data_IF_318530782281
#
_entry.id   IF_318530782281
#
_cell.length_a   1.000
_cell.length_b   1.000
_cell.length_c   1.000
_cell.angle_alpha   90.00
_cell.angle_beta   90.00
_cell.angle_gamma   90.00
#
_symmetry.space_group_name_H-M   'P 1'
#
loop_
_entity.id
_entity.type
_entity.pdbx_description
1 polymer ?
#
# COMPACT_ATOMS: atom_id res chain seq x y z
N UNK A 1 -4.66 16.42 13.79
CA UNK A 1 -5.28 15.10 14.63
C UNK A 1 -4.43 14.17 13.59
N UNK A 2 -3.99 13.28 14.31
CA UNK A 2 -3.33 11.86 13.91
C UNK A 2 -3.58 11.00 13.90
N UNK A 3 -4.88 10.19 13.48
CA UNK A 3 -5.29 8.70 13.33
C UNK A 3 -4.63 8.05 14.73
N UNK A 4 -5.25 7.29 15.63
CA UNK A 4 -5.13 6.41 16.71
C UNK A 4 -4.53 4.94 16.16
N UNK A 5 -4.52 4.97 14.95
CA UNK A 5 -4.37 3.31 14.25
C UNK A 5 -3.04 3.64 13.39
N UNK A 6 -2.57 4.23 12.99
CA UNK A 6 -1.80 4.48 12.26
C UNK A 6 -0.33 3.53 11.82
N UNK A 7 -0.12 3.00 13.17
CA UNK A 7 0.43 1.58 12.91
C UNK A 7 0.20 0.88 12.60
N UNK A 8 -0.55 0.30 13.01
CA UNK A 8 -1.54 -0.90 12.96
C UNK A 8 -2.22 -1.15 11.09
N UNK A 9 -2.66 -0.03 10.95
CA UNK A 9 -2.61 0.11 8.91
C UNK A 9 -1.46 -0.16 8.26
N UNK A 10 -0.27 0.75 8.62
CA UNK A 10 1.02 0.60 8.30
C UNK A 10 1.46 -0.84 8.27
N UNK A 11 1.12 -1.75 9.21
CA UNK A 11 1.73 -3.21 9.08
C UNK A 11 1.12 -3.80 8.30
N UNK A 12 -0.48 -3.80 8.37
CA UNK A 12 -0.86 -4.78 7.51
C UNK A 12 -0.78 -3.96 5.68
N UNK A 13 -0.64 -2.48 5.76
CA UNK A 13 -0.20 -2.20 4.78
C UNK A 13 1.38 -2.56 4.15
N UNK A 14 2.34 -2.78 4.52
CA UNK A 14 3.48 -3.65 4.63
C UNK A 14 3.39 -4.74 4.36
N UNK A 15 2.64 -5.98 4.89
CA UNK A 15 2.52 -6.92 4.48
C UNK A 15 1.84 -7.24 3.36
N UNK A 16 0.53 -6.42 2.90
CA UNK A 16 0.36 -6.42 1.74
C UNK A 16 1.55 -6.20 0.43
N UNK A 17 1.91 -5.03 0.63
CA UNK A 17 2.97 -4.84 -0.09
C UNK A 17 4.31 -6.11 -0.86
N UNK A 18 4.61 -6.74 0.69
CA UNK A 18 5.46 -7.43 0.77
C UNK A 18 4.80 -9.07 0.13
N UNK A 19 3.91 -9.62 0.28
CA UNK A 19 3.02 -10.03 -0.21
C UNK A 19 2.23 -10.12 -1.65
N UNK A 20 2.81 -9.08 -2.05
CA UNK A 20 2.47 -9.25 -3.50
C UNK A 20 3.33 -9.81 -4.33
N UNK A 21 2.60 -10.90 -5.61
CA UNK A 21 3.45 -11.62 -6.34
C UNK A 21 4.39 -10.71 -7.16
N UNK A 22 5.83 -10.54 -7.81
CA UNK A 22 6.33 -9.81 -8.36
C UNK A 22 6.32 -10.16 -9.42
N UNK A 23 5.63 -11.23 -10.51
CA UNK A 23 4.46 -11.47 -11.54
C UNK A 23 3.51 -11.25 -11.84
N UNK A 24 2.79 -10.20 -11.29
CA UNK A 24 1.38 -9.84 -11.50
C UNK A 24 0.44 -9.20 -12.82
N UNK A 25 -0.25 -8.87 -12.87
CA UNK A 25 -1.36 -8.52 -13.65
C UNK A 25 -0.86 -6.30 -13.36
N UNK A 26 -0.55 -6.06 -12.23
CA UNK A 26 -0.16 -4.86 -11.75
C UNK A 26 1.06 -5.17 -11.61
N UNK A 27 1.92 -3.87 -12.39
CA UNK A 27 3.25 -3.79 -12.12
C UNK A 27 3.23 -1.87 -11.54
N UNK A 28 3.43 -1.76 -10.23
CA UNK A 28 3.92 -0.59 -9.80
C UNK A 28 5.16 0.07 -10.46
N UNK A 29 4.99 1.48 -11.09
CA UNK A 29 5.98 2.51 -11.63
C UNK A 29 6.67 2.60 -10.79
N UNK A 30 7.66 2.83 -11.20
CA UNK A 30 9.09 3.25 -10.61
C UNK A 30 9.13 4.08 -9.29
N UNK A 31 8.24 5.59 -9.68
CA UNK A 31 7.60 6.27 -8.58
C UNK A 31 7.27 5.82 -7.81
N UNK A 32 5.96 5.32 -7.72
CA UNK A 32 5.22 4.58 -6.81
C UNK A 32 6.29 3.58 -5.66
N UNK A 33 6.77 3.01 -6.77
CA UNK A 33 7.80 1.84 -5.51
C UNK A 33 8.93 2.79 -4.86
N UNK A 34 9.14 4.13 -5.53
CA UNK A 34 10.31 5.17 -4.79
C UNK A 34 9.87 5.27 -3.38
N UNK A 35 7.85 5.97 -3.91
CA UNK A 35 7.06 6.18 -2.61
C UNK A 35 7.13 5.44 -1.24
N UNK A 36 6.88 3.90 -1.94
CA UNK A 36 6.44 3.10 -0.62
C UNK A 36 7.87 3.18 0.12
N UNK A 37 9.09 2.45 -0.99
CA UNK A 37 10.49 2.47 -0.19
C UNK A 37 10.59 3.65 1.00
N UNK A 38 10.82 5.05 0.33
CA UNK A 38 10.90 6.06 1.39
C UNK A 38 9.91 6.16 2.28
N UNK A 39 8.60 6.46 2.44
CA UNK A 39 7.96 6.05 3.53
C UNK A 39 7.79 5.01 4.22
N UNK A 40 8.12 3.92 3.77
CA UNK A 40 8.79 2.63 5.00
C UNK A 40 10.17 3.06 5.60
N UNK A 41 10.91 3.95 4.69
CA UNK A 41 12.51 3.90 5.52
C UNK A 41 12.62 4.97 6.35
N UNK A 42 11.31 6.00 6.23
CA UNK A 42 11.41 7.06 7.07
C UNK A 42 9.89 6.55 8.45
N UNK A 43 9.09 6.05 7.91
CA UNK A 43 8.75 5.28 9.49
C UNK A 43 9.10 4.07 10.11
N UNK A 44 10.22 3.84 9.56
CA UNK A 44 11.18 2.83 10.58
C UNK A 44 12.29 3.16 11.11
N UNK A 45 12.95 3.45 10.13
CA UNK A 45 14.66 4.31 10.68
C UNK A 45 14.56 5.84 10.62
N UNK A 46 13.33 6.68 10.34
CA UNK A 46 13.20 7.69 10.79
C UNK A 46 13.99 8.68 9.50
N UNK A 47 14.39 9.91 9.76
CA UNK A 47 15.30 10.74 8.56
C UNK A 47 16.62 10.27 8.33
N UNK A 48 16.98 10.28 7.27
CA UNK A 48 17.89 9.72 6.18
C UNK A 48 19.24 10.17 6.69
N UNK A 49 19.84 9.42 6.98
CA UNK A 49 21.74 9.81 7.70
C UNK A 49 22.63 8.99 7.22
N UNK A 50 21.88 8.53 6.29
CA UNK A 50 23.13 7.54 5.41
C UNK A 50 23.60 8.29 4.65
N UNK A 51 25.08 7.75 4.04
CA UNK A 51 25.62 8.56 3.09
C UNK A 51 25.04 8.62 1.77
N UNK A 52 25.29 9.42 1.21
CA UNK A 52 24.21 9.51 -0.73
C UNK A 52 25.26 8.49 -1.10
N UNK A 53 24.78 7.05 -1.96
CA UNK A 53 25.82 6.42 -2.68
C UNK A 53 25.94 6.80 -3.66
N UNK A 54 27.31 6.08 -3.90
CA UNK A 54 28.51 6.63 -5.53
C UNK A 54 27.73 6.39 -6.43
N UNK A 55 28.28 7.35 -7.51
CA UNK A 55 27.87 7.19 -9.24
C UNK A 55 27.57 6.08 -10.04
N UNK A 56 28.25 4.91 -9.26
CA UNK A 56 27.94 3.35 -9.58
C UNK A 56 27.26 2.88 -8.96
N UNK A 57 25.81 3.42 -8.29
CA UNK A 57 25.17 2.85 -7.78
C UNK A 57 23.57 3.51 -8.31
N UNK A 58 23.37 3.48 -9.25
CA UNK A 58 22.25 4.71 -9.63
C UNK A 58 20.77 4.32 -8.63
N UNK A 59 20.45 2.73 -8.94
CA UNK A 59 19.32 2.42 -7.87
C UNK A 59 19.54 2.83 -6.51
N UNK A 60 20.36 2.52 -6.05
CA UNK A 60 21.12 2.77 -4.89
C UNK A 60 20.91 4.66 -4.75
N UNK A 61 20.85 5.37 -5.63
CA UNK A 61 21.08 6.94 -5.56
C UNK A 61 19.80 7.56 -6.04
N UNK A 62 18.72 6.58 -6.36
CA UNK A 62 17.59 7.21 -6.69
C UNK A 62 16.78 6.41 -5.19
N UNK A 63 16.65 5.44 -4.20
CA UNK A 63 16.24 5.12 -3.01
C UNK A 63 16.67 6.19 -2.20
N UNK A 64 17.95 6.60 -2.22
CA UNK A 64 18.54 7.66 -0.95
C UNK A 64 17.79 8.79 -1.64
N UNK A 65 17.66 9.19 -2.73
CA UNK A 65 17.09 10.92 -2.82
C UNK A 65 15.74 10.37 -2.46
N UNK A 66 14.64 9.58 -2.87
CA UNK A 66 13.60 9.99 -2.55
C UNK A 66 13.76 9.37 -0.61
N UNK A 67 14.17 8.86 0.21
CA UNK A 67 14.04 8.85 1.67
C UNK A 67 14.67 9.83 1.58
N UNK A 68 15.96 10.29 1.66
CA UNK A 68 16.09 11.89 1.61
C UNK A 68 15.29 12.97 1.82
N UNK A 69 14.99 13.22 0.24
CA UNK A 69 13.91 14.26 0.31
C UNK A 69 12.86 13.94 1.30
N UNK A 70 12.17 13.44 2.20
CA UNK A 70 10.92 13.24 3.39
C UNK A 70 12.21 14.19 4.08
N UNK A 71 13.16 14.33 4.86
CA UNK A 71 14.05 15.59 5.62
C UNK A 71 13.15 15.43 6.95
N UNK A 72 12.20 15.94 7.33
CA UNK A 72 12.10 16.19 8.95
C UNK A 72 11.15 15.46 8.82
N UNK A 73 10.50 14.88 8.13
CA UNK A 73 8.90 14.05 8.25
C UNK A 73 8.85 13.36 9.80
N UNK A 74 8.01 12.87 10.61
CA UNK A 74 8.02 12.03 11.58
C UNK A 74 7.57 10.87 10.95
N UNK A 75 7.47 9.95 11.86
CA UNK A 75 7.76 8.75 11.64
C UNK A 75 6.12 8.21 11.16
N UNK A 76 5.50 8.68 12.37
CA UNK A 76 3.69 8.65 12.11
C UNK A 76 3.05 9.40 10.69
N UNK A 77 3.87 10.37 10.27
CA UNK A 77 3.25 11.17 9.25
C UNK A 77 4.26 10.56 7.91
N UNK A 78 4.79 9.76 7.87
CA UNK A 78 5.60 8.58 6.98
C UNK A 78 4.76 7.59 7.09
N UNK A 79 4.33 6.89 8.23
CA UNK A 79 3.37 5.87 8.24
C UNK A 79 1.88 6.20 7.74
N UNK A 80 1.05 7.51 7.77
CA UNK A 80 -0.12 7.67 7.01
C UNK A 80 0.20 8.16 5.50
N UNK A 81 1.47 8.82 4.99
CA UNK A 81 1.40 8.79 3.67
C UNK A 81 1.59 7.13 2.98
N UNK A 82 2.15 6.66 3.71
CA UNK A 82 2.50 5.10 3.18
C UNK A 82 1.11 4.36 3.18
N UNK A 83 0.52 4.51 3.80
CA UNK A 83 -1.14 4.31 3.91
C UNK A 83 -2.02 4.86 2.68
N UNK A 84 -2.05 6.52 2.64
CA UNK A 84 -2.82 6.39 1.79
C UNK A 84 -1.92 6.59 0.43
N UNK A 85 -0.93 5.93 -0.02
CA UNK A 85 -0.58 6.25 -1.64
C UNK A 85 -0.39 4.75 -1.91
N UNK A 86 -0.68 3.49 -0.81
CA UNK A 86 -1.76 2.61 -0.95
C UNK A 86 -2.84 2.64 -1.33
N UNK A 87 -3.71 3.70 -0.91
CA UNK A 87 -5.40 3.40 -1.31
C UNK A 87 -5.62 4.20 -2.78
N UNK A 88 -4.02 5.19 -3.25
CA UNK A 88 -4.35 5.82 -4.62
C UNK A 88 -3.68 4.58 -5.43
N UNK A 89 -2.84 3.70 -5.01
CA UNK A 89 -2.23 2.56 -5.92
C UNK A 89 -4.17 1.61 -6.12
N UNK A 90 -4.54 0.87 -4.67
CA UNK A 90 -5.89 0.45 -4.92
C UNK A 90 -6.57 1.04 -5.74
N UNK A 91 -7.53 2.26 -5.62
CA UNK A 91 -7.83 3.39 -6.71
C UNK A 91 -7.82 3.24 -8.09
N UNK A 92 -6.18 3.38 -8.65
CA UNK A 92 -5.94 3.13 -9.70
C UNK A 92 -6.07 1.63 -10.37
N UNK A 93 -5.53 0.76 -9.57
CA UNK A 93 -6.23 -0.68 -9.68
C UNK A 93 -7.56 -0.97 -10.32
N UNK A 94 -8.06 -0.33 -9.42
CA UNK A 94 -9.93 -0.59 -9.46
C UNK A 94 -10.14 0.34 -11.11
N UNK A 95 -9.68 1.52 -11.03
CA UNK A 95 -10.08 2.38 -12.30
C UNK A 95 -9.41 1.73 -13.40
N UNK A 96 -8.28 1.01 -13.45
CA UNK A 96 -7.86 0.44 -14.93
C UNK A 96 -7.77 -0.91 -15.33
N UNK A 97 -8.19 -1.37 -14.21
CA UNK A 97 -8.10 -3.41 -14.73
C UNK A 97 -9.12 -3.44 -15.22
N UNK A 98 -9.40 -4.22 -16.13
CA UNK A 98 -10.69 -5.25 -16.47
C UNK A 98 -10.94 -5.96 -15.21
N UNK A 99 -12.64 -6.48 -14.29
CA UNK A 99 -12.83 -7.63 -13.75
C UNK A 99 -12.16 -8.47 -14.56
N UNK A 100 -11.37 -9.50 -14.64
CA UNK A 100 -10.80 -10.31 -14.92
C UNK A 100 -10.41 -11.76 -13.84
N UNK A 101 -9.87 -12.55 -13.94
CA UNK A 101 -9.53 -14.12 -12.76
C UNK A 101 -8.14 -13.33 -12.46
N UNK A 102 -7.36 -12.96 -12.88
CA UNK A 102 -6.05 -12.54 -12.54
C UNK A 102 -5.91 -11.03 -11.81
N UNK A 103 -7.30 -10.22 -11.73
CA UNK A 103 -7.72 -9.53 -10.80
C UNK A 103 -8.55 -9.78 -9.34
N UNK A 104 -9.22 -10.85 -10.08
CA UNK A 104 -9.75 -11.08 -8.77
C UNK A 104 -9.13 -11.93 -7.63
N UNK A 105 -8.08 -12.60 -8.25
CA UNK A 105 -6.19 -12.96 -7.40
C UNK A 105 -5.89 -11.86 -6.42
N UNK A 106 -5.57 -10.80 -7.14
CA UNK A 106 -5.03 -9.57 -6.80
C UNK A 106 -6.04 -8.98 -5.79
N UNK A 107 -7.34 -8.37 -5.63
CA UNK A 107 -7.62 -8.10 -4.45
C UNK A 107 -8.07 -9.06 -3.19
N UNK A 108 -7.82 -10.69 -3.40
CA UNK A 108 -7.74 -11.44 -2.30
C UNK A 108 -6.44 -11.09 -1.17
N UNK A 109 -5.09 -10.62 -2.05
CA UNK A 109 -4.39 -10.07 -1.10
C UNK A 109 -4.89 -8.34 -0.41
N UNK A 110 -5.20 -7.69 -0.72
CA UNK A 110 -5.66 -7.04 -0.29
C UNK A 110 -7.07 -6.86 0.65
N UNK A 111 -7.77 -8.18 0.96
CA UNK A 111 -8.42 -8.60 2.22
C UNK A 111 -8.18 -8.11 3.21
N UNK A 112 -7.30 -8.22 3.98
CA UNK A 112 -6.81 -8.27 5.18
C UNK A 112 -6.62 -6.75 5.34
N UNK A 113 -6.43 -5.41 4.14
CA UNK A 113 -6.69 -4.03 4.64
C UNK A 113 -7.82 -3.89 4.51
N UNK A 114 -8.81 -4.26 3.99
CA UNK A 114 -10.37 -3.73 4.32
C UNK A 114 -10.56 -4.10 5.51
N UNK A 115 -9.79 -4.75 6.35
CA UNK A 115 -10.44 -5.14 7.92
C UNK A 115 -9.99 -3.72 8.41
N UNK A 116 -8.82 -3.44 8.11
CA UNK A 116 -7.94 -2.60 9.04
C UNK A 116 -7.59 -1.38 8.65
N UNK A 117 -8.35 -0.65 7.14
CA UNK A 117 -8.60 0.61 7.05
C UNK A 117 -9.91 0.47 6.04
N UNK A 118 -10.35 1.30 7.86
CA UNK A 118 -11.93 1.52 7.16
C UNK A 118 -12.96 2.17 5.35
N UNK A 119 -10.99 3.37 5.37
CA UNK A 119 -11.82 3.75 4.05
C UNK A 119 -11.32 3.58 2.77
N UNK A 120 -10.39 2.21 2.89
CA UNK A 120 -10.07 1.72 1.28
C UNK A 120 -10.64 1.43 0.21
N UNK A 121 -10.38 1.61 -0.75
CA UNK A 121 -11.22 1.63 -2.56
C UNK A 121 -11.33 0.20 -2.00
N UNK A 122 -12.58 -0.34 -2.34
CA UNK A 122 -13.01 -1.17 -2.64
C UNK A 122 -13.35 -1.42 -3.93
N UNK A 123 -13.12 -2.79 -4.65
CA UNK A 123 -13.46 -3.18 -6.04
C UNK A 123 -14.97 -3.85 -6.11
N UNK A 124 -15.88 -3.15 -6.94
CA UNK A 124 -17.25 -3.61 -7.09
C UNK A 124 -17.78 -5.23 -6.69
N UNK A 125 -18.91 -4.95 -6.05
CA UNK A 125 -19.39 -6.85 -5.58
C UNK A 125 -19.47 -7.47 -6.84
N UNK A 126 -19.56 -6.89 -8.28
CA UNK A 126 -19.14 -8.02 -9.54
C UNK A 126 -18.00 -8.29 -9.75
N UNK A 127 -16.97 -7.75 -8.99
CA UNK A 127 -15.77 -8.42 -9.19
C UNK A 127 -15.95 -10.03 -8.76
N UNK A 128 -16.62 -9.85 -7.28
CA UNK A 128 -16.56 -11.30 -6.18
C UNK A 128 -17.58 -12.27 -7.03
N UNK A 129 -18.52 -11.49 -7.89
CA UNK A 129 -19.61 -12.50 -8.01
C UNK A 129 -19.39 -14.03 -9.03
N UNK A 130 -18.26 -14.16 -9.05
CA UNK A 130 -18.25 -15.72 -9.85
C UNK A 130 -17.05 -16.55 -9.12
N UNK A 131 -16.28 -15.88 -8.30
CA UNK A 131 -15.95 -16.69 -6.59
C UNK A 131 -17.61 -16.82 -6.04
N UNK A 132 -17.53 -18.13 -5.98
CA UNK A 132 -18.91 -18.74 -4.60
C UNK A 132 -18.12 -18.55 -4.08
N UNK A 133 -18.66 -17.29 -2.81
CA UNK A 133 -18.74 -17.11 -1.36
C UNK A 133 -19.25 -16.52 -0.96
N UNK A 134 -20.10 -16.65 -0.31
CA UNK A 134 -21.12 -15.08 0.50
C UNK A 134 -20.31 -13.61 1.29
N UNK A 135 -19.94 -13.14 0.12
CA UNK A 135 -19.88 -11.78 1.13
C UNK A 135 -20.83 -10.55 1.08
N UNK A 136 -21.16 -10.87 2.67
CA UNK A 136 -22.42 -9.92 2.25
C UNK A 136 -23.49 -10.45 3.51
N UNK A 137 -22.73 -10.60 4.75
CA UNK A 137 -23.78 -10.63 5.99
C UNK A 137 -22.26 -10.08 7.48
N UNK A 138 -22.54 -8.38 7.17
CA UNK A 138 -22.00 -8.02 8.43
C UNK A 138 -23.28 -8.81 9.76
N UNK A 139 -23.09 -9.30 10.58
CA UNK A 139 -24.24 -9.42 11.99
C UNK A 139 -24.67 -8.23 12.03
N UNK A 140 -25.70 -7.39 12.31
CA UNK A 140 -26.61 -6.25 12.67
C UNK A 140 -26.34 -6.44 13.86
N UNK A 141 -25.35 -6.01 14.57
CA UNK A 141 -25.57 -6.16 16.07
C UNK A 141 -26.68 -5.27 16.45
N UNK A 142 -28.20 -5.73 16.65
CA UNK A 142 -29.04 -5.36 17.24
C UNK A 142 -29.27 -5.57 18.52
N UNK A 143 -29.91 -4.59 19.14
CA UNK A 143 -29.89 -3.84 20.53
C UNK A 143 -29.69 -4.64 21.42
#
# INVERSE_FOLDING_TARGET
MAEPGCGAQFQAAVRVIQGLPRSGSYRPSYEEMLRFYSYYKQATAGRCQEPRPGFWDPIGRYKWDAWHSLGRMSKEEAMAAYVAEMKKVAQKIIDTVRPDETTQEMFRYFEPLYEVIRDMPRPPDAFFRRAGGEWGRVPALSP
#
